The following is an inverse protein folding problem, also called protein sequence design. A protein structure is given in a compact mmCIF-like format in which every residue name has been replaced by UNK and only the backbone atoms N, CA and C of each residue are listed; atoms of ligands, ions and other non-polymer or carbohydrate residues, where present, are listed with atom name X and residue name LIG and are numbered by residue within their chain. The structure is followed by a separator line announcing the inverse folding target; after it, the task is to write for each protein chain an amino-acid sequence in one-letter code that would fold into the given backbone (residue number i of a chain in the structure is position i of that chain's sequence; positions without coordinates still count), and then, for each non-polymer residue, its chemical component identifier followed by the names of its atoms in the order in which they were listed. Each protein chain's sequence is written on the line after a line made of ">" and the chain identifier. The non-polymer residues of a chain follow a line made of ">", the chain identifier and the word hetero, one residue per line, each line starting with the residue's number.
data_IF_961449354737
#
_entry.id   IF_961449354737
#
_cell.length_a   1.000
_cell.length_b   1.000
_cell.length_c   1.000
_cell.angle_alpha   90.00
_cell.angle_beta   90.00
_cell.angle_gamma   90.00
#
_symmetry.space_group_name_H-M   'P 1'
#
loop_
_entity.id
_entity.type
_entity.pdbx_description
1 polymer ?
#
# COMPACT_ATOMS: atom_id res chain seq x y z
N UNK A 1 -4.55 8.64 -13.35
CA UNK A 1 -4.86 7.91 -11.78
C UNK A 1 -4.26 9.29 -11.05
N UNK A 2 -5.53 9.44 -9.74
CA UNK A 2 -5.64 10.62 -8.94
C UNK A 2 -4.76 10.15 -7.73
N UNK A 3 -4.52 9.28 -7.87
CA UNK A 3 -4.19 8.32 -6.24
C UNK A 3 -3.54 6.59 -6.51
N UNK A 4 -3.02 5.94 -5.61
CA UNK A 4 -2.87 4.73 -5.38
C UNK A 4 -3.95 3.67 -5.08
N UNK A 5 -5.27 4.53 -4.19
CA UNK A 5 -6.19 3.89 -4.07
C UNK A 5 -7.48 5.10 -4.32
N UNK A 6 -8.68 4.93 -4.61
CA UNK A 6 -10.20 6.06 -4.76
C UNK A 6 -10.66 4.94 -4.03
N UNK A 7 -11.15 5.02 -2.87
CA UNK A 7 -12.05 4.10 -1.97
C UNK A 7 -13.25 5.19 -1.44
N UNK A 8 -14.16 5.11 -1.66
CA UNK A 8 -14.97 5.30 -1.14
C UNK A 8 -16.38 4.24 -0.05
N UNK A 9 -16.06 3.51 0.54
CA UNK A 9 -16.12 2.24 1.08
C UNK A 9 -17.09 2.32 2.16
N UNK A 10 -17.66 1.25 2.98
CA UNK A 10 -17.82 0.38 4.10
C UNK A 10 -17.36 -0.80 3.91
N UNK A 11 -16.29 -1.45 4.63
CA UNK A 11 -15.94 -2.95 4.91
C UNK A 11 -14.42 -3.03 4.13
N UNK A 12 -13.80 -2.13 3.90
CA UNK A 12 -12.46 -2.31 3.72
C UNK A 12 -11.44 -3.24 4.55
N UNK A 13 -10.14 -3.37 3.57
CA UNK A 13 -9.52 -4.25 4.84
C UNK A 13 -8.23 -4.26 3.69
N UNK A 14 -6.96 -4.15 4.00
CA UNK A 14 -5.80 -3.82 3.22
C UNK A 14 -4.48 -4.45 4.12
N UNK A 15 -4.24 -5.89 4.44
CA UNK A 15 -4.20 -6.37 5.45
C UNK A 15 -2.35 -7.03 4.96
N UNK A 16 -1.74 -6.36 4.04
CA UNK A 16 0.02 -6.24 4.39
C UNK A 16 0.40 -5.72 2.75
N UNK A 17 -0.23 -4.29 2.16
CA UNK A 17 -0.08 -3.54 1.12
C UNK A 17 0.72 -2.21 1.41
N UNK A 18 1.93 -2.04 0.82
CA UNK A 18 2.93 -1.07 1.03
C UNK A 18 2.51 -0.08 -0.27
N UNK A 19 2.09 1.40 0.37
CA UNK A 19 1.59 2.15 -0.21
C UNK A 19 2.81 3.41 -0.35
N UNK A 20 3.62 3.62 -1.15
CA UNK A 20 4.99 4.50 -0.60
C UNK A 20 5.48 5.46 -2.00
N UNK A 21 5.84 6.50 -1.88
CA UNK A 21 6.23 7.23 -3.17
C UNK A 21 5.75 7.07 -3.92
N UNK A 22 4.62 7.40 -4.68
CA UNK A 22 3.76 7.91 -5.57
C UNK A 22 3.97 9.43 -5.95
N UNK A 23 5.31 9.62 -6.78
CA UNK A 23 5.30 10.75 -7.03
C UNK A 23 5.29 11.17 -8.63
N UNK A 24 4.60 10.25 -9.31
CA UNK A 24 4.15 10.34 -10.74
C UNK A 24 3.28 11.23 -10.88
N UNK A 25 3.43 12.37 -11.28
CA UNK A 25 2.78 13.33 -11.88
C UNK A 25 3.13 13.75 -13.48
N UNK A 26 2.08 14.24 -14.44
CA UNK A 26 1.90 14.14 -15.32
C UNK A 26 1.46 15.51 -15.45
N UNK A 27 1.71 16.41 -14.86
CA UNK A 27 1.93 18.03 -14.67
C UNK A 27 0.57 18.25 -14.66
N UNK A 28 -0.32 17.98 -14.85
CA UNK A 28 -2.09 18.34 -14.64
C UNK A 28 -2.44 18.96 -13.55
N UNK A 29 -1.47 18.62 -12.53
CA UNK A 29 -2.16 18.97 -10.96
C UNK A 29 -0.98 19.72 -10.46
N UNK A 30 -1.57 21.20 -9.82
CA UNK A 30 -1.30 21.67 -9.08
C UNK A 30 -0.54 21.46 -7.40
N UNK A 31 -1.18 20.56 -7.22
CA UNK A 31 -0.93 19.60 -5.31
C UNK A 31 -0.57 18.68 -5.62
N UNK A 32 0.22 17.64 -6.73
CA UNK A 32 0.53 16.69 -6.52
C UNK A 32 -0.10 15.46 -6.38
N UNK A 33 0.43 14.16 -7.03
CA UNK A 33 -0.23 13.54 -6.47
C UNK A 33 -0.05 12.49 -5.00
N UNK A 34 -1.58 11.92 -4.68
CA UNK A 34 -1.79 11.18 -3.22
C UNK A 34 -1.54 9.65 -3.32
N UNK A 35 -1.02 9.28 -2.12
CA UNK A 35 -1.16 7.72 -2.35
C UNK A 35 -2.51 7.13 -2.11
N UNK A 36 -3.71 7.72 -1.12
CA UNK A 36 -4.70 7.40 -0.84
C UNK A 36 -5.84 8.11 -0.92
N UNK A 37 -6.79 8.44 -1.30
CA UNK A 37 -7.89 9.14 -0.70
C UNK A 37 -9.21 8.30 -0.67
N UNK A 38 -9.74 8.18 0.91
CA UNK A 38 -10.47 7.57 1.49
C UNK A 38 -11.61 8.27 2.52
N UNK A 39 -13.04 7.42 2.13
CA UNK A 39 -13.91 8.34 2.99
C UNK A 39 -14.10 7.90 4.26
N UNK A 40 -13.83 6.05 4.83
CA UNK A 40 -14.22 5.85 6.08
C UNK A 40 -12.96 4.44 5.86
N UNK A 41 -12.26 4.61 6.57
CA UNK A 41 -11.24 4.05 7.02
C UNK A 41 -11.20 2.75 8.10
N UNK A 42 -11.99 3.08 8.40
CA UNK A 42 -12.24 2.21 9.69
C UNK A 42 -12.11 0.54 9.85
N UNK A 43 -12.03 0.18 8.85
CA UNK A 43 -11.48 -1.06 8.50
C UNK A 43 -10.46 -1.43 7.54
N UNK A 44 -9.58 -0.43 7.52
CA UNK A 44 -7.92 -0.77 7.06
C UNK A 44 -7.17 -0.98 7.73
N UNK A 45 -6.33 -1.91 7.89
CA UNK A 45 -5.71 -2.60 8.85
C UNK A 45 -4.56 -3.22 8.16
N UNK A 46 -2.99 -3.38 8.99
CA UNK A 46 -1.79 -3.69 8.20
C UNK A 46 -1.42 -3.20 6.81
N UNK A 47 -1.87 -2.03 6.90
CA UNK A 47 -0.57 -1.53 5.89
C UNK A 47 0.77 -0.32 6.24
N UNK A 48 1.32 -0.37 5.21
CA UNK A 48 2.14 0.36 5.63
C UNK A 48 2.31 1.53 4.11
N UNK A 49 2.64 2.88 4.69
CA UNK A 49 2.21 3.86 3.85
C UNK A 49 3.06 5.18 4.38
N UNK A 50 3.93 5.59 3.37
CA UNK A 50 4.70 6.94 3.20
C UNK A 50 4.46 7.54 2.01
N UNK A 51 4.47 8.83 1.96
CA UNK A 51 4.42 9.57 1.08
C UNK A 51 3.19 10.72 1.36
N UNK A 52 3.06 11.23 0.22
CA UNK A 52 2.33 12.27 0.18
C UNK A 52 0.48 12.22 0.68
N UNK A 53 0.59 11.70 1.63
CA UNK A 53 -1.18 11.07 2.40
C UNK A 53 -2.57 12.31 2.55
N UNK A 54 -2.90 12.29 1.20
CA UNK A 54 -4.20 13.09 0.89
C UNK A 54 -5.38 12.53 2.14
N UNK A 55 -5.08 12.17 2.98
CA UNK A 55 -5.99 11.51 4.04
C UNK A 55 -6.35 12.74 4.65
N UNK A 56 -7.41 14.00 4.15
CA UNK A 56 -7.97 15.32 4.27
C UNK A 56 -8.59 15.09 5.73
N UNK A 57 -9.46 13.76 5.87
CA UNK A 57 -10.06 13.49 7.09
C UNK A 57 -9.52 12.51 7.85
N UNK A 58 -8.30 12.52 8.06
CA UNK A 58 -8.01 11.66 9.09
C UNK A 58 -8.60 10.26 9.48
N UNK A 59 -9.10 9.63 8.43
CA UNK A 59 -10.03 8.46 8.66
C UNK A 59 -8.58 7.22 8.86
N UNK A 60 -7.14 7.25 8.67
CA UNK A 60 -6.50 6.18 8.27
C UNK A 60 -6.12 6.13 10.21
N UNK A 61 -6.58 5.07 10.51
CA UNK A 61 -5.39 4.58 12.08
C UNK A 61 -4.71 4.10 12.34
N UNK A 62 -3.70 4.72 13.02
CA UNK A 62 -2.54 4.45 13.17
C UNK A 62 -1.85 3.33 14.38
N UNK A 63 -3.20 3.20 14.66
CA UNK A 63 -3.03 2.24 15.89
C UNK A 63 -3.47 0.75 15.00
N UNK A 64 -3.52 0.99 13.67
CA UNK A 64 -3.90 -0.11 12.97
C UNK A 64 -3.17 -0.14 11.75
N UNK A 65 -2.24 0.49 11.24
CA UNK A 65 -1.62 0.81 10.48
C UNK A 65 -0.35 1.54 10.49
N UNK A 66 0.34 1.18 9.76
CA UNK A 66 1.61 1.83 10.14
C UNK A 66 2.06 3.10 9.27
N UNK A 67 1.79 4.22 9.59
CA UNK A 67 1.73 5.79 8.75
C UNK A 67 2.85 6.10 8.40
N UNK A 68 4.11 5.53 9.26
CA UNK A 68 5.22 6.37 8.91
C UNK A 68 6.28 5.31 8.86
N UNK A 69 5.87 4.71 7.70
CA UNK A 69 6.75 3.23 7.07
C UNK A 69 8.37 3.54 6.88
N UNK A 70 9.18 2.29 7.45
CA UNK A 70 10.77 2.53 6.82
C UNK A 70 10.42 2.13 5.64
N UNK A 71 11.96 2.49 4.53
CA UNK A 71 12.28 2.48 3.65
C UNK A 71 12.23 1.24 2.93
N UNK A 72 11.15 0.44 2.29
CA UNK A 72 10.86 -0.85 1.59
C UNK A 72 12.07 -1.47 1.13
N UNK A 73 13.19 -0.63 0.68
CA UNK A 73 14.55 -0.73 -0.02
C UNK A 73 13.89 -1.75 -1.05
N UNK A 74 12.79 -1.69 -2.07
CA UNK A 74 12.78 -2.83 -2.95
C UNK A 74 13.77 -3.26 -4.19
N UNK A 75 13.80 -4.39 -4.28
CA UNK A 75 14.68 -4.82 -5.50
C UNK A 75 14.22 -4.78 -6.81
N UNK A 76 14.44 -5.03 -7.61
CA UNK A 76 14.40 -5.10 -9.45
C UNK A 76 12.72 -5.59 -9.45
N UNK A 77 12.60 -6.65 -8.57
CA UNK A 77 11.13 -7.02 -8.57
C UNK A 77 10.00 -6.51 -8.30
N UNK A 78 10.70 -5.71 -7.43
CA UNK A 78 9.47 -4.54 -6.63
C UNK A 78 9.16 -5.71 -5.27
N UNK A 79 10.32 -6.46 -4.58
CA UNK A 79 10.05 -7.27 -3.13
C UNK A 79 10.79 -6.23 -2.59
N UNK A 80 10.20 -5.95 -1.24
CA UNK A 80 10.66 -5.23 -0.32
C UNK A 80 12.02 -5.71 0.41
N UNK A 81 13.28 -4.79 0.84
CA UNK A 81 13.97 -6.17 1.46
C UNK A 81 14.62 -5.76 2.44
N UNK A 82 13.57 -4.51 3.37
CA UNK A 82 14.01 -3.97 4.71
C UNK A 82 13.46 -5.07 5.87
N UNK A 83 13.34 -5.35 6.57
CA UNK A 83 13.36 -6.34 7.79
C UNK A 83 12.14 -5.93 8.84
N UNK A 84 11.33 -4.66 8.60
CA UNK A 84 10.26 -4.22 8.76
C UNK A 84 8.81 -4.80 7.98
N UNK A 85 9.05 -5.38 6.60
CA UNK A 85 8.11 -5.98 5.54
C UNK A 85 8.43 -7.21 5.29
N UNK A 86 8.96 -8.07 6.73
CA UNK A 86 8.71 -9.31 6.40
C UNK A 86 7.45 -10.06 6.40
N UNK A 87 7.15 -10.38 5.01
CA UNK A 87 5.80 -11.24 4.83
C UNK A 87 4.73 -10.27 4.49
N UNK A 88 4.86 -9.16 4.42
CA UNK A 88 4.34 -7.50 3.70
C UNK A 88 4.77 -7.44 2.40
N UNK A 89 3.72 -7.03 1.57
CA UNK A 89 3.63 -6.62 0.02
C UNK A 89 4.09 -7.77 -0.74
N UNK A 90 4.35 -7.11 -2.17
CA UNK A 90 3.85 -8.53 -3.61
C UNK A 90 5.12 -9.47 -2.80
N UNK A 91 5.15 -11.02 -2.95
CA UNK A 91 5.90 -11.47 -3.42
C UNK A 91 6.14 -12.59 -4.39
N UNK A 92 6.45 -12.27 -5.76
CA UNK A 92 6.86 -13.67 -6.95
C UNK A 92 6.89 -14.58 -6.15
N UNK A 93 6.24 -15.75 -6.74
CA UNK A 93 7.04 -17.12 -6.62
C UNK A 93 7.86 -17.55 -6.88
N UNK A 94 8.89 -17.95 -6.97
CA UNK A 94 9.75 -18.48 -7.39
C UNK A 94 9.91 -19.17 -8.95
N UNK A 95 10.52 -19.06 -9.82
CA UNK A 95 10.43 -19.62 -11.13
C UNK A 95 10.82 -21.07 -10.35
N UNK A 96 9.46 -22.30 -10.35
CA UNK A 96 9.34 -23.79 -9.36
C UNK A 96 8.38 -23.45 -8.59
N UNK A 97 7.91 -23.04 -7.77
CA UNK A 97 6.92 -23.61 -7.39
C UNK A 97 5.62 -22.70 -8.18
N UNK A 98 4.69 -23.87 -8.22
CA UNK A 98 3.74 -23.91 -8.34
C UNK A 98 1.85 -23.32 -7.28
N UNK A 99 1.35 -22.61 -7.98
CA UNK A 99 0.57 -22.69 -6.96
C UNK A 99 -0.02 -23.96 -6.03
N UNK A 100 -0.20 -24.16 -4.96
CA UNK A 100 -0.63 -25.23 -4.13
C UNK A 100 -1.46 -26.33 -4.81
N UNK A 101 -1.09 -27.37 -6.52
CA UNK A 101 -2.15 -28.08 -6.49
C UNK A 101 -3.20 -28.67 -5.68
N UNK A 102 -3.75 -28.51 -4.89
CA UNK A 102 -4.92 -29.26 -4.25
C UNK A 102 -5.51 -30.48 -5.28
N UNK A 103 -5.36 -31.81 -5.30
CA UNK A 103 -5.74 -32.61 -6.16
C UNK A 103 -7.62 -32.38 -6.48
N UNK A 104 -8.07 -32.87 -7.47
CA UNK A 104 -9.46 -32.89 -8.33
C UNK A 104 -9.39 -34.19 -8.29
#
# INVERSE_FOLDING_TARGET
>A
NWNGVDDRGEANLYEGCIFWHNDASDGSRSGGPYEIDIVDASRVRNCYLRGGLGDLRKALNPQHNNLEADDPNFDLDYTPRHPSYRGVGYRPLSKGQEPDGGPR
#
